data_IF_645769317513
#
_entry.id   IF_645769317513
#
_cell.length_a   1.000
_cell.length_b   1.000
_cell.length_c   1.000
_cell.angle_alpha   90.00
_cell.angle_beta   90.00
_cell.angle_gamma   90.00
#
_symmetry.space_group_name_H-M   'P 1'
#
loop_
_entity.id
_entity.type
_entity.pdbx_description
1 polymer ?
#
# COMPACT_ATOMS: atom_id res chain seq x y z
N UNK A 1 -40.98 15.96 34.35
CA UNK A 1 -40.80 16.75 33.27
C UNK A 1 -39.64 17.00 33.57
N UNK A 2 -38.24 16.62 32.51
CA UNK A 2 -36.98 16.98 32.52
C UNK A 2 -36.14 16.53 33.32
N UNK A 3 -35.36 15.41 33.66
CA UNK A 3 -34.13 14.84 32.38
C UNK A 3 -32.77 15.80 33.16
N UNK A 4 -32.46 14.97 33.82
CA UNK A 4 -30.70 14.46 34.07
C UNK A 4 -30.00 14.57 32.54
N UNK A 5 -29.30 15.23 31.95
CA UNK A 5 -28.64 14.99 30.75
C UNK A 5 -26.99 15.76 30.84
N UNK A 6 -26.11 15.56 31.81
CA UNK A 6 -24.78 15.67 32.15
C UNK A 6 -24.25 14.53 30.81
N UNK A 7 -24.54 14.79 29.51
CA UNK A 7 -23.61 14.36 28.62
C UNK A 7 -21.67 14.42 29.26
N UNK A 8 -21.45 13.79 29.97
CA UNK A 8 -19.74 14.22 29.79
C UNK A 8 -19.31 13.94 28.46
N UNK A 9 -18.11 14.54 27.81
CA UNK A 9 -17.27 14.06 26.60
C UNK A 9 -16.77 13.03 26.94
N UNK A 10 -16.63 12.42 26.53
CA UNK A 10 -15.41 10.69 25.98
C UNK A 10 -13.83 11.68 25.42
N UNK A 11 -13.47 12.34 26.28
CA UNK A 11 -12.13 11.80 25.67
C UNK A 11 -11.32 10.88 25.85
N UNK A 12 -10.94 10.04 24.40
CA UNK A 12 -10.02 9.14 24.28
C UNK A 12 -8.47 9.44 24.84
N UNK A 13 -8.08 8.56 25.65
CA UNK A 13 -6.63 9.32 25.43
C UNK A 13 -6.11 8.98 24.37
N UNK A 14 -5.57 10.21 24.13
CA UNK A 14 -3.75 10.57 23.38
C UNK A 14 -3.20 9.78 23.36
N UNK A 15 -2.98 8.78 23.89
CA UNK A 15 -1.71 7.87 24.30
C UNK A 15 -2.20 6.65 23.64
N UNK A 16 -1.85 5.33 23.32
CA UNK A 16 -1.93 3.96 23.30
C UNK A 16 -0.76 3.50 24.14
N UNK A 17 -1.14 3.05 25.50
CA UNK A 17 -0.44 2.33 26.56
C UNK A 17 0.29 1.26 25.97
N UNK A 18 1.48 0.83 26.69
CA UNK A 18 1.67 -0.50 26.59
C UNK A 18 0.78 -1.99 27.31
N UNK A 19 0.53 -1.18 28.19
CA UNK A 19 -0.22 -2.32 29.03
C UNK A 19 -1.47 -2.19 27.76
N UNK A 20 -2.38 -1.49 27.01
CA UNK A 20 -3.49 -2.23 25.98
C UNK A 20 -3.02 -2.51 24.91
N UNK A 21 -1.70 -2.61 24.47
CA UNK A 21 -0.90 -3.80 23.47
C UNK A 21 -0.71 -4.95 24.22
N UNK A 22 -0.13 -4.84 25.05
CA UNK A 22 -0.12 -6.38 26.10
C UNK A 22 -1.82 -7.41 26.23
N UNK A 23 -2.65 -6.32 26.56
CA UNK A 23 -4.14 -6.72 26.87
C UNK A 23 -4.37 -7.24 25.24
N UNK A 24 -4.32 -6.49 23.85
CA UNK A 24 -4.62 -7.00 22.69
C UNK A 24 -3.50 -8.48 22.41
N UNK A 25 -2.52 -8.36 22.83
CA UNK A 25 -0.97 -9.65 22.42
C UNK A 25 -1.72 -10.84 23.34
N UNK A 26 -2.55 -10.43 24.35
CA UNK A 26 -3.09 -12.01 25.06
C UNK A 26 -4.97 -12.33 24.24
N UNK A 27 -5.69 -11.25 24.08
CA UNK A 27 -7.02 -11.15 23.12
C UNK A 27 -6.52 -11.87 21.43
N UNK A 28 -5.46 -11.60 21.24
CA UNK A 28 -4.99 -12.80 19.94
C UNK A 28 -4.53 -14.10 19.62
N UNK A 29 -4.00 -14.34 20.85
CA UNK A 29 -3.80 -16.00 21.55
C UNK A 29 -4.56 -16.82 20.73
N UNK A 30 -4.18 -17.72 19.94
CA UNK A 30 -4.40 -18.97 19.26
C UNK A 30 -5.66 -18.20 17.89
N UNK A 31 -5.80 -17.22 17.96
CA UNK A 31 -6.03 -16.34 16.06
C UNK A 31 -4.99 -16.03 15.38
N UNK A 32 -3.93 -15.55 15.92
CA UNK A 32 -3.22 -14.95 15.05
C UNK A 32 -1.95 -15.77 15.32
N UNK A 33 -1.20 -16.09 14.32
CA UNK A 33 0.27 -16.76 14.53
C UNK A 33 1.21 -15.86 14.61
N UNK A 34 2.64 -15.74 16.06
CA UNK A 34 3.45 -14.94 15.64
C UNK A 34 4.25 -14.72 14.33
N UNK A 35 4.42 -13.99 13.42
CA UNK A 35 4.98 -14.12 12.09
C UNK A 35 6.46 -13.98 12.19
N UNK A 36 7.31 -14.64 11.43
CA UNK A 36 8.39 -15.02 11.43
C UNK A 36 9.09 -13.45 11.37
N UNK A 37 10.25 -12.91 12.06
CA UNK A 37 11.07 -11.92 11.91
C UNK A 37 12.26 -12.77 11.04
N UNK A 38 12.90 -12.57 10.10
CA UNK A 38 13.72 -13.40 9.10
C UNK A 38 14.52 -12.50 8.89
N UNK A 39 15.97 -12.77 9.28
CA UNK A 39 17.37 -11.82 8.86
C UNK A 39 17.59 -12.46 6.73
N UNK A 40 17.78 -11.10 6.66
CA UNK A 40 17.55 -11.21 5.02
C UNK A 40 19.17 -10.92 4.53
N UNK A 41 19.79 -12.57 4.60
CA UNK A 41 21.29 -12.26 4.06
C UNK A 41 21.63 -11.61 2.46
N UNK A 42 20.56 -11.77 1.66
CA UNK A 42 20.73 -10.87 -0.03
C UNK A 42 20.36 -9.37 0.35
N UNK A 43 19.77 -8.54 1.10
CA UNK A 43 19.33 -7.69 1.25
C UNK A 43 20.33 -6.64 2.19
N UNK A 44 20.86 -7.52 3.17
CA UNK A 44 22.03 -6.88 4.42
C UNK A 44 23.02 -7.46 2.92
N UNK A 45 23.52 -7.93 2.09
CA UNK A 45 24.87 -7.85 1.78
C UNK A 45 24.65 -6.18 0.77
N UNK A 46 23.54 -6.78 -0.15
CA UNK A 46 23.13 -5.69 -0.97
C UNK A 46 23.20 -3.99 -0.44
N UNK A 47 22.62 -3.98 1.40
CA UNK A 47 22.88 -2.57 1.58
C UNK A 47 23.58 -2.42 2.48
N UNK A 48 24.31 -3.12 2.80
CA UNK A 48 25.70 -3.22 4.04
C UNK A 48 25.14 -3.00 5.39
N UNK A 49 23.83 -3.28 5.82
CA UNK A 49 23.39 -3.43 6.84
C UNK A 49 22.93 -4.68 7.57
N UNK A 50 22.57 -5.00 8.73
CA UNK A 50 21.69 -6.03 9.23
C UNK A 50 20.22 -5.96 8.73
N UNK A 51 19.40 -6.54 8.06
CA UNK A 51 18.15 -6.50 7.25
C UNK A 51 17.67 -7.66 8.10
N UNK A 52 16.40 -7.53 8.60
CA UNK A 52 15.15 -7.97 9.09
C UNK A 52 14.16 -7.47 8.25
N UNK A 53 13.51 -9.21 8.40
CA UNK A 53 11.66 -8.69 7.90
C UNK A 53 11.01 -9.24 8.73
N UNK A 54 9.81 -8.24 8.90
CA UNK A 54 8.50 -8.90 9.84
C UNK A 54 7.89 -9.20 8.89
N UNK A 55 7.68 -10.44 8.65
CA UNK A 55 6.94 -11.46 7.74
C UNK A 55 5.14 -11.21 8.21
N UNK A 56 4.63 -10.20 8.08
CA UNK A 56 3.09 -10.15 8.19
C UNK A 56 2.26 -10.59 7.11
N UNK A 57 3.13 -10.66 6.01
CA UNK A 57 2.76 -11.15 4.46
C UNK A 57 2.26 -12.73 4.74
N UNK A 58 2.84 -13.61 6.25
CA UNK A 58 2.36 -14.96 6.54
C UNK A 58 1.33 -14.68 7.35
N UNK A 59 0.77 -13.99 7.95
CA UNK A 59 -0.25 -13.71 8.66
C UNK A 59 -1.66 -15.19 8.07
N UNK A 60 -2.96 -15.48 8.75
CA UNK A 60 -3.95 -15.88 8.47
C UNK A 60 -4.76 -15.29 7.32
N UNK A 61 -4.76 -13.81 7.01
CA UNK A 61 -5.51 -13.18 6.34
C UNK A 61 -4.27 -12.31 5.11
N UNK A 62 -3.48 -12.71 5.02
CA UNK A 62 -1.89 -12.83 4.55
C UNK A 62 -1.87 -11.49 4.89
N UNK A 63 -2.11 -10.77 6.06
CA UNK A 63 -1.96 -9.16 6.45
C UNK A 63 -2.13 -9.22 7.86
N UNK A 64 -1.46 -7.68 7.83
CA UNK A 64 -1.54 -7.34 9.87
C UNK A 64 -2.63 -6.91 10.45
N UNK A 65 -3.70 -6.74 9.28
CA UNK A 65 -5.42 -6.26 9.89
C UNK A 65 -5.48 -7.32 10.55
N UNK A 66 -5.70 -8.45 10.54
CA UNK A 66 -6.81 -9.27 11.44
C UNK A 66 -6.35 -8.79 13.22
N UNK A 67 -5.16 -8.30 13.23
CA UNK A 67 -5.00 -7.88 14.38
C UNK A 67 -5.44 -6.75 15.27
N UNK A 68 -5.66 -5.74 14.49
CA UNK A 68 -6.27 -4.98 14.84
C UNK A 68 -7.87 -5.25 15.05
N UNK A 69 -8.23 -5.58 13.56
CA UNK A 69 -9.84 -5.84 13.93
C UNK A 69 -10.21 -7.34 14.52
N UNK A 70 -9.59 -7.89 15.04
CA UNK A 70 -9.77 -9.14 15.75
C UNK A 70 -9.77 -8.37 17.24
N UNK A 71 -9.06 -7.82 17.75
CA UNK A 71 -8.84 -6.64 18.95
C UNK A 71 -9.89 -5.98 19.09
N UNK A 72 -10.41 -5.05 18.44
CA UNK A 72 -11.71 -4.23 18.58
C UNK A 72 -13.06 -5.24 18.77
N UNK A 73 -13.45 -5.93 17.63
CA UNK A 73 -14.01 -6.92 17.57
C UNK A 73 -14.94 -8.15 18.95
N UNK A 74 -13.43 -8.37 19.50
CA UNK A 74 -13.48 -9.24 20.48
C UNK A 74 -13.36 -8.33 21.76
N UNK A 75 -12.99 -7.09 21.84
CA UNK A 75 -13.36 -6.17 22.91
C UNK A 75 -14.78 -5.85 22.52
N UNK A 76 -15.24 -5.66 22.29
CA UNK A 76 -16.80 -4.92 22.18
C UNK A 76 -17.43 -5.91 23.36
N UNK A 77 -18.50 -4.62 23.80
CA UNK A 77 -19.71 -5.27 24.96
C UNK A 77 -20.59 -6.29 23.97
N UNK A 78 -20.85 -7.32 25.54
CA UNK A 78 -22.03 -8.43 24.49
C UNK A 78 -23.17 -7.69 23.54
N UNK A 79 -23.81 -6.25 24.23
CA UNK A 79 -24.95 -6.12 23.56
C UNK A 79 -24.54 -5.26 22.35
N UNK A 80 -23.33 -5.29 22.25
CA UNK A 80 -22.47 -4.59 20.71
C UNK A 80 -21.96 -5.71 19.50
N UNK A 81 -21.85 -6.84 20.18
CA UNK A 81 -21.58 -8.06 19.46
C UNK A 81 -22.87 -8.72 19.00
N UNK A 82 -24.40 -8.78 19.85
CA UNK A 82 -25.25 -9.05 19.42
C UNK A 82 -25.76 -8.47 18.14
N UNK A 83 -25.64 -7.03 18.21
CA UNK A 83 -26.00 -6.22 16.84
C UNK A 83 -25.08 -6.31 15.79
N UNK A 84 -23.80 -6.91 16.14
CA UNK A 84 -22.61 -6.77 14.99
C UNK A 84 -22.10 -5.72 14.42
N UNK A 85 -20.92 -6.09 13.36
CA UNK A 85 -20.19 -4.94 12.69
C UNK A 85 -20.64 -4.68 11.41
N UNK A 86 -20.42 -3.29 10.87
CA UNK A 86 -19.89 -3.08 9.91
C UNK A 86 -18.36 -2.93 9.57
N UNK A 87 -18.36 -2.88 8.06
CA UNK A 87 -16.90 -2.68 7.72
C UNK A 87 -17.52 -1.91 5.88
N UNK A 88 -16.50 -0.96 5.55
CA UNK A 88 -16.58 -0.31 4.16
C UNK A 88 -14.81 -0.77 3.97
N UNK A 89 -14.59 -1.80 2.91
CA UNK A 89 -13.60 -2.39 2.67
C UNK A 89 -13.43 -3.28 1.53
N UNK A 90 -13.30 -3.10 0.44
CA UNK A 90 -12.38 -4.27 -0.38
C UNK A 90 -11.49 -4.99 -0.55
N UNK A 91 -10.61 -4.88 0.67
CA UNK A 91 -9.46 -5.22 0.59
C UNK A 91 -8.77 -5.85 1.97
N UNK A 92 -7.74 -5.88 2.77
CA UNK A 92 -7.22 -6.58 3.38
C UNK A 92 -7.62 -6.34 4.76
N UNK A 93 -8.44 -5.13 5.08
CA UNK A 93 -9.10 -4.71 6.50
C UNK A 93 -10.62 -5.68 6.14
N UNK A 94 -10.85 -5.97 5.04
CA UNK A 94 -12.24 -6.22 5.16
C UNK A 94 -12.23 -8.09 5.13
N UNK A 95 -10.86 -8.71 4.63
CA UNK A 95 -10.93 -9.56 5.07
C UNK A 95 -10.40 -9.87 6.63
N UNK A 96 -9.59 -9.24 7.18
CA UNK A 96 -9.32 -9.10 8.71
C UNK A 96 -10.68 -8.98 9.49
N UNK A 97 -11.72 -8.30 9.46
CA UNK A 97 -13.40 -8.28 9.63
C UNK A 97 -13.83 -9.38 9.92
N UNK A 98 -14.03 -9.70 7.95
CA UNK A 98 -14.57 -10.94 7.90
C UNK A 98 -14.18 -12.09 8.69
N UNK A 99 -13.04 -12.61 8.22
CA UNK A 99 -12.10 -13.37 9.52
C UNK A 99 -12.47 -13.76 10.92
N UNK A 100 -12.40 -12.23 11.45
CA UNK A 100 -12.82 -12.06 12.86
C UNK A 100 -14.51 -12.29 13.66
N UNK A 101 -15.36 -12.16 12.13
CA UNK A 101 -16.40 -12.40 12.12
C UNK A 101 -16.78 -13.86 12.54
N UNK A 102 -16.22 -13.94 11.38
CA UNK A 102 -16.79 -15.69 11.66
C UNK A 102 -16.01 -16.70 12.76
N UNK A 103 -14.77 -16.00 13.44
CA UNK A 103 -14.46 -16.81 14.55
C UNK A 103 -14.54 -16.77 15.81
N UNK A 104 -15.36 -15.31 16.18
CA UNK A 104 -16.35 -14.93 17.18
C UNK A 104 -17.54 -15.34 16.96
N UNK A 105 -17.87 -15.97 15.99
CA UNK A 105 -19.58 -15.97 15.65
C UNK A 105 -20.31 -14.19 16.07
N UNK A 106 -19.84 -13.69 15.37
CA UNK A 106 -20.46 -12.38 15.66
C UNK A 106 -21.17 -12.09 13.71
N UNK A 107 -22.17 -11.35 13.56
CA UNK A 107 -22.64 -11.16 12.25
C UNK A 107 -21.91 -9.66 12.10
N UNK A 108 -21.86 -9.93 10.47
CA UNK A 108 -20.99 -8.35 10.37
C UNK A 108 -21.94 -8.32 8.70
N UNK A 109 -21.41 -6.97 7.88
CA UNK A 109 -21.78 -6.68 7.02
C UNK A 109 -20.68 -5.75 6.42
N UNK A 110 -20.20 -6.05 5.24
CA UNK A 110 -19.14 -5.36 4.35
C UNK A 110 -19.13 -5.09 3.27
N UNK A 111 -19.50 -3.43 3.16
CA UNK A 111 -19.76 -3.10 1.70
C UNK A 111 -17.86 -2.86 0.81
N UNK A 112 -18.93 -2.88 -0.19
CA UNK A 112 -17.69 -2.34 -1.14
C UNK A 112 -18.34 -2.01 -1.94
N UNK A 113 -17.75 -1.20 -3.02
CA UNK A 113 -17.78 -0.77 -4.31
C UNK A 113 -18.50 -2.32 -5.45
N UNK A 114 -19.47 -1.85 -6.37
CA UNK A 114 -19.85 -2.59 -7.13
C UNK A 114 -19.16 -3.09 -8.37
N UNK A 115 -18.13 -2.03 -8.40
CA UNK A 115 -16.98 -2.47 -9.30
C UNK A 115 -15.95 -3.23 -8.75
N UNK A 116 -16.04 -3.65 -7.79
CA UNK A 116 -15.19 -4.30 -6.75
C UNK A 116 -14.81 -6.00 -7.58
N UNK A 117 -13.75 -6.55 -8.10
CA UNK A 117 -13.09 -7.98 -8.67
C UNK A 117 -13.65 -8.76 -7.99
N UNK A 118 -14.12 -10.14 -8.71
CA UNK A 118 -14.96 -10.88 -7.65
C UNK A 118 -13.68 -11.70 -6.68
N UNK A 119 -12.89 -11.71 -7.25
CA UNK A 119 -11.34 -12.38 -6.12
C UNK A 119 -11.41 -11.87 -5.21
N UNK A 120 -11.50 -10.27 -4.87
CA UNK A 120 -11.39 -9.74 -3.73
C UNK A 120 -12.55 -9.93 -2.97
N UNK A 121 -14.10 -9.84 -3.69
CA UNK A 121 -15.37 -10.31 -2.74
C UNK A 121 -15.18 -11.70 -2.22
N UNK A 122 -14.72 -12.84 -3.40
CA UNK A 122 -14.83 -14.20 -2.79
C UNK A 122 -13.51 -14.53 -1.51
N UNK A 123 -12.43 -13.63 -1.64
CA UNK A 123 -11.87 -13.77 -0.41
C UNK A 123 -12.34 -13.31 0.78
N UNK A 124 -13.12 -12.30 1.13
CA UNK A 124 -13.99 -11.58 2.05
C UNK A 124 -15.06 -12.94 2.32
N UNK A 125 -15.72 -13.79 1.67
CA UNK A 125 -16.98 -14.55 1.34
C UNK A 125 -15.94 -16.05 1.89
N UNK A 126 -15.16 -16.09 1.56
CA UNK A 126 -14.34 -17.19 2.34
C UNK A 126 -13.84 -17.16 4.09
N UNK A 127 -13.60 -16.03 4.12
CA UNK A 127 -12.97 -15.46 5.96
C UNK A 127 -14.58 -15.88 6.74
N UNK A 128 -15.29 -14.90 6.03
CA UNK A 128 -16.74 -14.86 7.03
C UNK A 128 -17.60 -15.83 6.67
N UNK A 129 -17.43 -16.68 6.10
CA UNK A 129 -18.54 -17.50 5.87
C UNK A 129 -20.13 -16.87 5.80
N UNK A 130 -20.94 -18.17 6.68
CA UNK A 130 -22.11 -17.56 7.08
C UNK A 130 -22.17 -16.17 8.01
N UNK A 131 -21.82 -15.83 8.44
CA UNK A 131 -21.22 -14.40 9.60
C UNK A 131 -21.64 -13.25 8.95
N UNK A 132 -20.93 -13.30 7.64
CA UNK A 132 -20.62 -12.28 6.89
C UNK A 132 -21.25 -11.87 5.69
N UNK A 133 -22.37 -11.24 5.26
CA UNK A 133 -22.85 -10.51 4.19
C UNK A 133 -22.16 -9.49 3.53
N UNK A 134 -21.88 -9.95 2.32
CA UNK A 134 -21.31 -8.45 1.42
C UNK A 134 -21.92 -8.13 0.61
N UNK A 135 -22.33 -6.18 0.65
CA UNK A 135 -22.76 -5.73 0.19
C UNK A 135 -22.29 -4.81 -1.00
N UNK A 136 -22.70 -5.10 -2.40
CA UNK A 136 -22.31 -4.25 -3.57
C UNK A 136 -22.64 -3.32 -4.07
N UNK A 137 -22.14 -1.62 -3.68
CA UNK A 137 -23.37 -0.38 -3.67
C UNK A 137 -22.09 0.46 -3.88
N UNK A 138 -22.73 1.15 -5.21
CA UNK A 138 -21.82 2.43 -5.46
C UNK A 138 -20.88 2.10 -6.53
N UNK A 139 -20.35 2.83 -7.19
CA UNK A 139 -18.96 2.83 -8.46
C UNK A 139 -18.23 2.93 -7.36
N UNK A 140 -17.86 4.03 -6.54
CA UNK A 140 -16.59 4.32 -5.26
C UNK A 140 -16.61 3.67 -4.05
N UNK A 141 -15.00 3.74 -3.42
CA UNK A 141 -15.00 3.56 -2.21
C UNK A 141 -16.04 4.52 -1.40
N UNK A 142 -15.95 5.79 -1.65
CA UNK A 142 -16.65 6.68 -0.91
C UNK A 142 -18.33 6.21 -1.04
N UNK A 143 -19.65 5.92 -2.14
CA UNK A 143 -20.42 5.51 -1.78
C UNK A 143 -20.52 4.38 -1.17
N UNK A 144 -20.01 3.70 -0.93
CA UNK A 144 -19.62 2.06 0.35
C UNK A 144 -19.66 2.95 1.35
N UNK A 145 -18.71 3.61 1.49
CA UNK A 145 -18.70 4.28 2.65
C UNK A 145 -19.97 5.14 3.66
N UNK A 146 -19.99 5.28 2.42
CA UNK A 146 -21.36 6.51 3.05
C UNK A 146 -22.52 5.49 3.11
N UNK A 147 -22.69 4.84 2.50
CA UNK A 147 -24.05 3.96 2.66
C UNK A 147 -23.70 2.97 4.15
N UNK A 148 -22.20 1.91 4.43
CA UNK A 148 -22.16 1.56 5.17
C UNK A 148 -22.61 2.51 6.66
N UNK A 149 -22.14 3.73 6.79
CA UNK A 149 -22.06 4.93 7.52
C UNK A 149 -23.56 5.55 7.80
N UNK A 150 -24.14 4.66 6.61
CA UNK A 150 -26.01 5.32 6.87
C UNK A 150 -26.69 4.18 7.63
N UNK A 151 -26.19 2.57 7.30
CA UNK A 151 -26.91 1.64 7.94
C UNK A 151 -26.32 1.40 9.64
N UNK A 152 -24.78 1.93 9.39
CA UNK A 152 -24.54 1.99 11.08
C UNK A 152 -25.65 2.87 12.09
N UNK A 153 -26.26 4.00 11.75
CA UNK A 153 -27.41 4.89 12.08
C UNK A 153 -28.75 4.39 12.09
N UNK A 154 -28.66 3.31 11.08
CA UNK A 154 -30.25 2.99 11.13
C UNK A 154 -30.15 1.54 12.09
N UNK A 155 -29.15 0.49 12.02
CA UNK A 155 -29.26 -0.78 12.55
C UNK A 155 -28.72 -1.04 13.93
N UNK A 156 -27.69 0.30 14.37
CA UNK A 156 -26.88 0.57 15.69
C UNK A 156 -25.60 -0.52 15.83
N UNK A 157 -25.52 -1.23 14.79
CA UNK A 157 -24.38 -1.56 14.32
C UNK A 157 -22.80 -0.60 14.57
N UNK A 158 -21.81 -1.72 14.94
CA UNK A 158 -20.30 -0.84 15.36
C UNK A 158 -19.89 -0.97 13.91
N UNK A 159 -19.29 0.58 14.14
CA UNK A 159 -18.36 0.32 12.71
C UNK A 159 -17.21 0.15 13.04
N UNK A 160 -16.14 -0.54 12.04
CA UNK A 160 -15.15 -1.06 12.41
C UNK A 160 -14.15 -0.33 11.46
N UNK A 161 -13.78 0.75 12.17
CA UNK A 161 -12.70 2.26 11.45
C UNK A 161 -11.40 0.78 10.21
N UNK A 162 -10.86 1.21 9.85
CA UNK A 162 -9.51 0.33 9.02
C UNK A 162 -8.33 0.52 10.30
N UNK A 163 -8.37 2.14 10.48
CA UNK A 163 -6.88 2.97 11.26
C UNK A 163 -7.56 3.33 12.65
N UNK A 164 -8.65 4.00 12.75
CA UNK A 164 -8.63 5.47 13.85
C UNK A 164 -9.53 4.71 14.86
N UNK A 165 -9.36 3.84 15.23
CA UNK A 165 -9.40 3.67 16.60
C UNK A 165 -8.32 2.75 17.16
N UNK A 166 -8.34 3.08 19.01
CA UNK A 166 -7.41 2.93 19.95
C UNK A 166 -7.57 1.40 20.00
N UNK A 167 -8.32 0.57 19.73
CA UNK A 167 -8.15 -1.08 19.81
C UNK A 167 -7.69 -1.53 18.53
N UNK A 168 -8.30 -0.81 17.20
CA UNK A 168 -7.74 -1.38 16.27
C UNK A 168 -5.54 -0.94 16.01
N UNK A 169 -5.63 0.48 16.65
CA UNK A 169 -4.36 0.35 16.81
C UNK A 169 -3.25 -0.41 18.05
N UNK A 170 -3.98 -0.62 19.12
CA UNK A 170 -3.24 -1.62 20.07
C UNK A 170 -2.79 -2.75 19.86
N UNK A 171 -4.34 -3.40 18.68
CA UNK A 171 -4.13 -4.64 17.99
C UNK A 171 -2.99 -4.92 17.08
N UNK A 172 -2.67 -3.63 16.52
CA UNK A 172 -1.54 -3.49 15.38
C UNK A 172 -0.46 -3.49 15.99
N UNK A 173 -0.51 -3.02 17.45
CA UNK A 173 1.05 -2.86 17.96
C UNK A 173 1.95 -3.97 18.63
N UNK A 174 0.92 -5.39 18.40
CA UNK A 174 1.52 -6.49 18.82
C UNK A 174 2.86 -6.75 17.80
N UNK A 175 2.60 -6.36 16.40
CA UNK A 175 3.11 -6.58 15.39
C UNK A 175 4.63 -5.93 16.32
N UNK A 176 4.96 -4.64 16.44
CA UNK A 176 6.09 -4.11 17.44
C UNK A 176 6.51 -5.09 18.55
N UNK A 177 5.28 -5.28 19.20
CA UNK A 177 5.76 -6.72 20.24
C UNK A 177 6.46 -7.85 20.04
N UNK A 178 5.96 -7.89 19.51
CA UNK A 178 6.54 -9.13 18.59
C UNK A 178 8.20 -9.36 17.50
N UNK A 179 8.23 -8.52 17.17
CA UNK A 179 9.88 -8.03 16.70
C UNK A 179 10.16 -7.59 17.93
N UNK A 180 10.07 -6.55 18.95
CA UNK A 180 11.12 -6.29 19.96
C UNK A 180 11.19 -8.15 20.96
N UNK A 181 10.40 -9.11 21.29
CA UNK A 181 10.53 -10.02 21.94
C UNK A 181 11.61 -10.92 21.07
N UNK A 182 11.55 -11.59 19.35
CA UNK A 182 12.17 -11.54 18.25
C UNK A 182 13.16 -11.02 18.36
N UNK A 183 13.84 -10.21 18.52
CA UNK A 183 14.94 -9.44 18.41
C UNK A 183 15.74 -10.35 18.99
N UNK A 184 17.14 -10.69 18.77
CA UNK A 184 18.20 -11.11 19.40
C UNK A 184 19.26 -9.74 20.01
N UNK A 185 19.40 -8.58 19.35
CA UNK A 185 20.39 -7.66 18.81
C UNK A 185 19.50 -6.27 19.01
N UNK A 186 19.93 -5.45 19.43
CA UNK A 186 19.05 -3.97 19.29
C UNK A 186 18.81 -3.81 17.91
N UNK A 187 17.47 -3.43 17.75
CA UNK A 187 17.15 -2.52 16.09
C UNK A 187 17.60 -1.19 16.41
N UNK A 188 17.92 -0.81 15.65
CA UNK A 188 18.54 0.88 15.07
C UNK A 188 17.60 1.09 14.42
N UNK A 189 17.06 0.56 13.29
CA UNK A 189 16.22 1.80 12.49
C UNK A 189 15.15 0.55 12.43
N UNK A 190 14.00 1.15 12.05
CA UNK A 190 12.29 0.42 12.22
C UNK A 190 11.47 0.93 11.17
N UNK A 191 11.48 0.18 10.05
CA UNK A 191 10.68 0.81 8.73
C UNK A 191 9.42 0.40 8.58
N UNK A 192 8.05 1.36 8.72
CA UNK A 192 6.91 0.68 8.80
C UNK A 192 6.22 1.21 7.87
N UNK A 193 5.29 0.82 6.71
CA UNK A 193 4.19 0.90 6.16
C UNK A 193 3.33 1.77 6.92
N UNK A 194 3.34 3.36 6.09
CA UNK A 194 1.91 3.87 7.11
C UNK A 194 1.15 4.50 5.65
N UNK A 195 -0.32 4.18 5.86
CA UNK A 195 -1.81 4.23 4.94
C UNK A 195 -2.51 5.86 5.73
N UNK A 196 -3.06 5.49 6.26
CA UNK A 196 -3.81 5.87 7.48
C UNK A 196 -3.35 5.77 8.89
N UNK A 197 -1.90 5.51 8.75
CA UNK A 197 -1.26 5.84 10.19
C UNK A 197 -1.40 3.98 11.36
N UNK A 198 -2.64 3.43 11.11
CA UNK A 198 -2.98 2.59 12.27
C UNK A 198 -2.02 1.67 12.83
N UNK A 199 -0.74 1.26 11.98
CA UNK A 199 -0.21 -0.26 12.25
C UNK A 199 1.13 1.05 12.29
N UNK A 200 1.48 2.05 12.10
CA UNK A 200 2.58 2.84 12.85
C UNK A 200 2.55 2.89 14.10
N UNK A 201 1.44 3.77 13.99
CA UNK A 201 1.16 4.42 15.33
C UNK A 201 1.04 3.15 16.42
N UNK A 202 0.57 1.86 15.91
CA UNK A 202 0.73 1.02 17.05
C UNK A 202 2.06 -0.14 17.14
N UNK A 203 2.86 0.25 16.49
CA UNK A 203 4.16 -0.45 16.51
C UNK A 203 5.23 0.62 17.25
N UNK A 204 4.97 2.17 16.86
CA UNK A 204 5.84 2.94 17.39
C UNK A 204 5.36 3.17 18.65
N UNK A 205 4.30 2.99 18.81
CA UNK A 205 3.69 2.96 20.91
C UNK A 205 4.44 1.74 21.44
N UNK A 206 4.47 0.66 20.67
CA UNK A 206 5.05 -0.31 22.01
C UNK A 206 6.76 0.00 21.89
N UNK A 207 7.14 0.36 20.56
CA UNK A 207 8.67 0.39 20.08
C UNK A 207 9.68 1.20 21.40
N UNK A 208 8.57 2.53 21.08
CA UNK A 208 9.32 3.88 21.79
C UNK A 208 9.18 3.14 23.47
N UNK A 209 8.27 2.80 23.68
CA UNK A 209 8.26 2.57 25.19
C UNK A 209 8.76 1.60 25.45
N UNK A 210 9.32 0.47 25.38
CA UNK A 210 10.33 -0.42 25.04
C UNK A 210 12.31 -0.12 24.92
N UNK A 211 12.07 0.30 23.71
CA UNK A 211 13.13 0.55 23.25
C UNK A 211 13.17 2.28 22.59
N UNK A 212 13.37 3.45 23.43
CA UNK A 212 13.00 4.61 23.10
C UNK A 212 14.07 5.36 21.95
N UNK A 213 15.52 4.23 21.67
CA UNK A 213 16.41 4.90 21.18
C UNK A 213 16.22 4.09 19.45
N UNK A 214 15.09 3.42 19.36
CA UNK A 214 15.00 2.58 18.11
C UNK A 214 14.32 4.13 17.28
N UNK A 215 14.58 4.32 16.23
CA UNK A 215 14.37 5.49 15.02
C UNK A 215 13.28 4.55 14.01
N UNK A 216 12.09 5.06 14.23
CA UNK A 216 10.82 4.85 13.48
C UNK A 216 11.25 5.48 12.30
N UNK A 217 10.55 4.99 11.05
CA UNK A 217 10.63 5.65 9.73
C UNK A 217 9.49 4.98 9.25
N UNK A 218 8.27 6.08 9.04
CA UNK A 218 6.93 6.24 8.18
C UNK A 218 7.37 5.88 6.95
N UNK A 219 6.75 4.84 5.99
CA UNK A 219 7.10 4.77 5.25
C UNK A 219 5.40 4.51 4.00
N UNK A 220 5.51 5.87 2.91
CA UNK A 220 4.35 6.14 2.39
C UNK A 220 4.40 5.93 0.87
N UNK A 221 3.61 5.84 -0.01
CA UNK A 221 3.71 5.83 -1.13
C UNK A 221 3.79 7.44 -1.98
N UNK A 222 4.55 7.56 -2.69
CA UNK A 222 4.62 8.71 -3.76
C UNK A 222 3.49 9.28 -4.00
N UNK A 223 2.47 8.84 -4.31
CA UNK A 223 1.20 9.10 -4.85
C UNK A 223 -0.04 9.60 -3.80
N UNK A 224 0.59 8.49 -2.62
CA UNK A 224 -0.22 8.90 -1.45
C UNK A 224 -0.03 9.72 -0.13
N UNK A 225 0.66 10.67 0.24
CA UNK A 225 1.77 10.95 1.16
C UNK A 225 0.72 11.79 2.04
N UNK A 226 -0.16 11.36 2.74
CA UNK A 226 -1.15 11.63 3.41
C UNK A 226 -0.58 12.20 4.63
N UNK A 227 0.18 11.40 5.68
CA UNK A 227 0.93 11.16 6.80
C UNK A 227 1.95 13.06 6.64
N UNK A 228 2.36 12.22 5.56
CA UNK A 228 3.60 13.39 5.83
C UNK A 228 2.94 14.71 5.54
N UNK A 229 2.20 14.77 3.91
CA UNK A 229 1.39 16.23 4.43
C UNK A 229 0.73 16.94 5.68
N UNK A 230 0.24 15.91 6.30
CA UNK A 230 -0.48 16.66 7.75
C UNK A 230 0.54 16.48 8.99
N UNK A 231 1.99 16.28 8.68
CA UNK A 231 2.90 16.65 9.09
C UNK A 231 3.06 18.34 9.08
N UNK A 232 3.67 18.62 8.05
CA UNK A 232 4.04 19.27 7.39
C UNK A 232 3.15 20.54 7.43
N UNK A 233 2.14 20.13 7.59
CA UNK A 233 0.91 21.34 7.77
C UNK A 233 0.73 21.69 9.25
N UNK A 234 0.92 20.74 9.88
CA UNK A 234 0.50 20.37 11.41
C UNK A 234 -0.91 19.82 11.74
N UNK A 235 -1.61 19.53 10.61
CA UNK A 235 -2.63 19.36 10.97
C UNK A 235 -3.19 18.22 9.93
N UNK A 236 -4.56 17.99 10.18
CA UNK A 236 -5.17 16.47 9.52
C UNK A 236 -5.75 16.81 8.28
N UNK A 237 -5.60 17.09 7.29
CA UNK A 237 -5.86 17.95 5.95
C UNK A 237 -6.34 16.31 4.83
N UNK A 238 -7.25 16.23 3.98
CA UNK A 238 -7.36 15.20 2.74
C UNK A 238 -6.36 15.92 1.64
N UNK A 239 -5.50 14.82 0.90
CA UNK A 239 -5.01 14.96 -0.24
C UNK A 239 -6.34 15.81 -1.02
N UNK A 240 -5.61 16.53 -2.35
CA UNK A 240 -6.75 16.70 -3.49
C UNK A 240 -6.83 15.45 -4.07
N UNK A 241 -5.65 14.81 -4.45
CA UNK A 241 -5.72 13.32 -5.64
C UNK A 241 -4.94 12.62 -4.86
N UNK A 242 -4.91 11.48 -5.40
CA UNK A 242 -3.66 10.23 -5.18
C UNK A 242 -4.18 9.14 -6.10
N UNK A 243 -2.77 8.75 -6.67
CA UNK A 243 -2.78 6.88 -7.06
C UNK A 243 -3.17 6.12 -6.09
N UNK A 244 -3.95 5.64 -6.54
CA UNK A 244 -5.08 4.26 -5.75
C UNK A 244 -3.65 2.93 -6.08
N UNK A 245 -2.56 3.02 -6.80
CA UNK A 245 -2.18 2.00 -7.40
C UNK A 245 -1.35 1.08 -5.81
N UNK A 246 -1.28 1.71 -5.11
CA UNK A 246 -0.62 1.05 -3.67
C UNK A 246 -1.59 0.93 -2.85
N UNK A 247 -2.69 0.09 -2.94
CA UNK A 247 -4.22 0.45 -2.71
C UNK A 247 -4.60 0.11 -1.03
N UNK A 248 -3.71 -0.93 -0.81
CA UNK A 248 -3.17 -0.77 1.16
C UNK A 248 -2.76 0.45 1.79
N UNK A 249 -2.24 1.78 1.18
CA UNK A 249 -1.91 2.73 1.86
C UNK A 249 -1.99 3.82 1.08
N UNK A 250 -2.82 3.53 -0.18
CA UNK A 250 -3.62 5.29 -0.76
C UNK A 250 -4.73 5.55 -0.35
N UNK A 251 -4.42 6.29 0.92
CA UNK A 251 -5.07 6.63 1.53
C UNK A 251 -5.08 8.03 1.42
N UNK A 252 -6.33 8.87 1.07
CA UNK A 252 -6.49 10.47 0.88
C UNK A 252 -6.43 11.25 1.90
N UNK A 253 -7.13 10.85 3.65
CA UNK A 253 -6.87 11.40 4.27
C UNK A 253 -6.36 10.98 6.05
N UNK A 254 -5.44 10.64 6.74
CA UNK A 254 -4.82 9.90 7.82
C UNK A 254 -5.73 9.95 9.02
N UNK A 255 -5.90 9.32 9.72
CA UNK A 255 -6.89 9.13 10.89
C UNK A 255 -6.14 10.48 12.32
N UNK A 256 -7.03 10.81 12.71
CA UNK A 256 -7.09 11.98 13.87
C UNK A 256 -5.95 11.50 14.73
N UNK A 257 -6.28 10.14 15.42
CA UNK A 257 -5.50 9.85 16.52
C UNK A 257 -4.64 9.16 16.03
N UNK A 258 -4.19 8.65 14.66
CA UNK A 258 -3.38 8.15 14.08
C UNK A 258 -2.25 8.71 13.75
N UNK A 259 -2.93 10.52 13.52
CA UNK A 259 -1.79 11.54 13.07
C UNK A 259 -1.26 12.16 14.50
N UNK A 260 -2.26 12.01 15.31
CA UNK A 260 -1.14 12.54 16.85
C UNK A 260 -0.64 11.54 17.56
N UNK A 261 -0.54 10.42 17.39
CA UNK A 261 0.63 9.46 18.09
C UNK A 261 1.90 9.14 16.60
N UNK A 262 1.45 9.40 15.62
CA UNK A 262 2.48 9.32 14.57
C UNK A 262 3.43 10.10 14.48
N UNK A 263 2.44 11.71 15.05
CA UNK A 263 3.84 13.01 14.72
C UNK A 263 4.47 12.75 16.21
N UNK A 264 4.18 12.40 17.12
CA UNK A 264 4.58 12.40 18.28
C UNK A 264 5.88 11.09 18.49
N UNK A 265 5.37 9.96 17.69
CA UNK A 265 6.17 9.19 17.73
C UNK A 265 7.31 8.25 16.68
N UNK A 266 6.52 8.76 15.18
CA UNK A 266 7.58 8.48 14.43
C UNK A 266 8.89 9.39 14.63
N UNK A 267 10.63 9.05 13.90
CA UNK A 267 11.23 10.05 13.81
C UNK A 267 11.39 11.16 12.51
N UNK A 268 10.68 10.13 11.44
CA UNK A 268 10.07 10.76 10.05
C UNK A 268 9.48 10.10 9.37
N UNK A 269 9.14 10.58 8.08
CA UNK A 269 8.46 9.89 7.23
C UNK A 269 8.94 10.11 5.88
N UNK A 270 8.91 9.04 5.00
CA UNK A 270 9.67 9.26 3.82
C UNK A 270 8.28 9.05 2.96
N UNK A 271 8.69 9.38 1.24
CA UNK A 271 7.75 8.59 0.05
C UNK A 271 8.70 7.82 -0.62
N UNK A 272 8.19 7.05 -1.27
CA UNK A 272 8.74 5.92 -1.96
C UNK A 272 7.76 5.98 -3.44
N UNK A 273 8.40 6.29 -4.90
CA UNK A 273 7.98 5.86 -5.81
C UNK A 273 7.21 4.71 -6.40
N UNK A 274 6.23 4.81 -6.46
CA UNK A 274 5.17 3.92 -6.98
C UNK A 274 5.93 2.74 -8.01
N UNK A 275 6.84 3.40 -8.94
CA UNK A 275 7.08 2.24 -10.01
C UNK A 275 8.54 1.56 -9.13
N UNK A 276 9.23 2.68 -8.27
CA UNK A 276 10.38 1.50 -7.12
C UNK A 276 9.82 0.66 -6.44
N UNK A 277 8.08 0.71 -5.78
CA UNK A 277 7.66 -0.31 -5.29
C UNK A 277 7.25 -1.76 -6.14
N UNK A 278 7.13 -1.43 -7.46
CA UNK A 278 6.65 -1.76 -8.48
C UNK A 278 8.32 -3.56 -8.40
N UNK A 279 9.37 -2.45 -8.91
CA UNK A 279 10.46 -3.39 -9.39
C UNK A 279 11.11 -3.95 -7.63
N UNK A 280 10.87 -3.58 -6.41
CA UNK A 280 11.22 -4.22 -5.20
C UNK A 280 9.87 -5.50 -5.20
N UNK A 281 8.94 -5.79 -5.42
CA UNK A 281 8.07 -6.64 -5.46
C UNK A 281 8.59 -7.43 -6.46
N UNK A 282 9.11 -7.62 -7.68
CA UNK A 282 10.01 -8.33 -8.62
C UNK A 282 11.26 -8.81 -8.25
N UNK A 283 11.84 -8.22 -7.58
CA UNK A 283 13.22 -8.05 -6.64
C UNK A 283 12.77 -9.38 -5.71
N UNK A 284 11.83 -9.22 -4.60
CA UNK A 284 11.35 -9.75 -3.57
C UNK A 284 10.61 -10.87 -4.15
N UNK A 285 10.32 -10.80 -5.23
CA UNK A 285 9.81 -12.23 -5.65
C UNK A 285 10.75 -13.33 -6.15
N UNK A 286 11.24 -12.65 -7.02
CA UNK A 286 12.00 -13.40 -8.07
C UNK A 286 13.81 -13.98 -7.43
N UNK A 287 13.99 -13.23 -6.27
CA UNK A 287 15.32 -13.27 -5.56
C UNK A 287 15.07 -14.26 -4.15
N UNK A 288 14.06 -13.75 -3.65
CA UNK A 288 13.70 -14.32 -2.20
C UNK A 288 12.50 -15.16 -2.40
N UNK A 289 11.50 -15.56 -2.71
CA UNK A 289 10.12 -15.98 -3.45
C UNK A 289 9.44 -15.77 -2.57
N UNK A 290 9.36 -14.18 -2.20
CA UNK A 290 8.05 -13.60 -1.13
C UNK A 290 7.47 -12.55 -2.07
N UNK A 291 5.91 -13.24 -2.05
CA UNK A 291 5.02 -12.54 -2.65
C UNK A 291 4.21 -11.56 -1.92
N UNK A 292 5.02 -10.58 -1.86
CA UNK A 292 4.59 -9.07 -1.44
C UNK A 292 3.57 -8.25 -2.20
N UNK A 293 2.29 -8.02 -1.77
CA UNK A 293 1.34 -6.84 -2.13
C UNK A 293 2.36 -5.32 -2.06
N UNK A 294 1.91 -4.31 -2.77
CA UNK A 294 2.59 -2.82 -3.43
C UNK A 294 2.48 -2.36 -1.52
N UNK A 295 1.42 -2.37 -1.12
CA UNK A 295 1.87 -1.60 0.40
C UNK A 295 2.76 -2.54 1.38
N UNK A 296 3.23 -4.25 1.60
CA UNK A 296 3.80 -4.89 1.74
C UNK A 296 5.05 -4.83 1.21
N UNK A 297 5.32 -4.09 0.01
CA UNK A 297 6.79 -3.93 0.06
C UNK A 297 7.47 -2.99 0.07
N UNK A 298 6.48 -1.61 0.58
CA UNK A 298 6.72 -0.16 0.08
C UNK A 298 8.45 -0.10 1.53
N UNK A 299 8.26 -0.75 2.69
CA UNK A 299 9.58 -0.15 3.82
C UNK A 299 10.74 -1.08 3.23
N UNK A 300 10.82 -2.14 2.02
CA UNK A 300 12.06 -3.04 1.51
C UNK A 300 11.84 -1.80 0.27
N UNK A 301 11.30 -1.09 -0.67
CA UNK A 301 10.92 -0.33 -1.74
C UNK A 301 11.92 1.03 -1.20
N UNK A 302 12.30 1.27 0.47
CA UNK A 302 12.82 2.36 0.77
C UNK A 302 14.35 2.23 1.17
N UNK A 303 15.30 0.95 1.50
CA UNK A 303 16.26 0.79 1.74
C UNK A 303 17.27 1.39 1.24
N UNK A 304 16.92 1.24 -0.95
CA UNK A 304 18.16 2.24 -1.06
C UNK A 304 17.79 3.46 -0.66
N UNK A 305 17.08 4.25 -0.98
CA UNK A 305 16.97 5.45 -0.65
C UNK A 305 17.59 5.90 0.83
N UNK A 306 17.80 5.16 1.44
CA UNK A 306 18.37 5.07 2.81
C UNK A 306 19.62 4.35 2.85
N UNK A 307 20.70 4.41 1.83
CA UNK A 307 21.33 3.00 2.16
C UNK A 307 22.18 3.66 2.99
N UNK A 308 23.30 5.42 2.73
CA UNK A 308 24.02 5.48 3.27
C UNK A 308 24.06 5.73 4.80
N UNK A 309 22.46 6.02 5.24
CA UNK A 309 22.21 6.07 6.54
C UNK A 309 22.23 5.36 7.35
N UNK A 310 21.83 3.52 6.96
CA UNK A 310 21.56 2.90 7.28
C UNK A 310 22.73 1.54 7.24
N UNK A 311 23.65 1.93 6.29
CA UNK A 311 25.37 1.23 6.21
C UNK A 311 25.93 0.86 7.99
N UNK A 312 25.64 -0.15 7.94
CA UNK A 312 26.14 -1.31 9.58
C UNK A 312 25.08 -1.28 10.08
N UNK A 313 24.00 -0.80 9.99
CA UNK A 313 22.60 -0.65 11.20
C UNK A 313 21.92 -1.85 11.25
N UNK A 314 21.38 -2.46 12.68
CA UNK A 314 20.44 -3.55 12.69
C UNK A 314 18.88 -2.82 11.91
N UNK A 315 18.49 -3.20 10.94
CA UNK A 315 17.15 -2.87 10.29
C UNK A 315 15.93 -3.44 10.32
N UNK A 316 15.20 -3.23 10.53
CA UNK A 316 13.34 -3.96 10.31
C UNK A 316 12.62 -3.61 9.56
N UNK A 317 12.33 -4.31 8.37
CA UNK A 317 11.50 -3.67 7.81
C UNK A 317 9.81 -4.30 7.88
N UNK A 318 8.99 -3.78 7.85
CA UNK A 318 7.78 -4.47 7.64
C UNK A 318 6.94 -4.85 6.96
N UNK A 319 7.36 -6.45 6.27
CA UNK A 319 6.16 -7.05 4.75
C UNK A 319 4.95 -6.89 5.44
N UNK A 320 3.91 -5.66 5.34
CA UNK A 320 2.51 -5.60 6.39
C UNK A 320 1.69 -6.53 5.43
N UNK A 321 1.69 -6.78 4.20
CA UNK A 321 0.70 -7.61 3.45
C UNK A 321 1.25 -8.54 2.23
N UNK A 322 0.41 -9.28 1.87
CA UNK A 322 1.01 -10.56 0.57
C UNK A 322 -0.47 -10.21 -0.41
N UNK A 323 -1.63 -9.88 -0.27
CA UNK A 323 -2.62 -10.14 -1.23
C UNK A 323 -2.59 -9.43 -2.59
N UNK A 324 -1.67 -9.78 -2.81
CA UNK A 324 -1.30 -9.53 -4.38
C UNK A 324 -1.95 -10.52 -5.72
N UNK A 325 -2.65 -9.16 -6.32
CA UNK A 325 -3.35 -9.95 -7.54
C UNK A 325 -2.40 -10.59 -8.52
N UNK A 326 -2.57 -11.98 -8.85
CA UNK A 326 -1.22 -12.18 -10.26
C UNK A 326 -2.27 -11.10 -11.59
N UNK A 327 -2.93 -10.63 -11.52
CA UNK A 327 -3.64 -10.26 -13.16
C UNK A 327 -2.50 -8.81 -13.07
N UNK A 328 -2.42 -8.18 -11.38
CA UNK A 328 -1.52 -7.37 -11.61
C UNK A 328 -0.23 -6.98 -12.18
N UNK A 329 0.38 -8.60 -12.07
CA UNK A 329 1.57 -8.50 -12.21
C UNK A 329 2.00 -7.97 -13.35
N UNK A 330 1.23 -7.76 -14.71
CA UNK A 330 1.49 -7.30 -15.57
C UNK A 330 1.97 -5.70 -15.55
N UNK A 331 1.14 -5.07 -15.30
CA UNK A 331 1.09 -3.62 -14.67
C UNK A 331 2.03 -2.98 -13.64
N UNK A 332 2.56 -3.95 -12.54
CA UNK A 332 3.84 -3.88 -11.88
C UNK A 332 4.66 -4.02 -12.59
N UNK A 333 5.09 -5.35 -14.07
CA UNK A 333 5.94 -5.09 -14.42
C UNK A 333 6.04 -3.77 -15.75
N UNK A 334 5.32 -3.27 -15.79
CA UNK A 334 5.36 -2.24 -17.01
C UNK A 334 5.61 -1.00 -16.03
N UNK A 335 5.28 -0.86 -15.00
CA UNK A 335 5.38 0.47 -13.86
C UNK A 335 7.05 0.05 -13.51
N UNK A 336 7.51 -0.96 -13.05
CA UNK A 336 8.93 -1.06 -13.07
C UNK A 336 9.80 -0.79 -14.11
N UNK A 337 9.18 -1.01 -15.54
CA UNK A 337 10.15 -1.05 -16.96
C UNK A 337 10.44 0.39 -16.88
N UNK A 338 9.21 1.45 -16.65
CA UNK A 338 9.11 2.29 -16.76
C UNK A 338 10.16 2.98 -15.54
N UNK A 339 10.22 3.01 -14.90
CA UNK A 339 10.57 3.46 -13.69
C UNK A 339 12.16 3.32 -13.82
N UNK A 340 12.57 2.28 -14.05
CA UNK A 340 13.87 1.91 -14.47
C UNK A 340 14.59 2.28 -15.62
N UNK A 341 13.77 2.65 -16.45
CA UNK A 341 14.09 3.45 -17.43
C UNK A 341 14.25 2.29 -18.89
N UNK A 342 13.95 1.41 -18.94
CA UNK A 342 13.77 0.39 -20.00
C UNK A 342 13.05 0.72 -21.04
N UNK A 343 11.47 0.89 -20.25
CA UNK A 343 10.52 1.32 -20.96
C UNK A 343 9.96 2.62 -21.85
N UNK A 344 9.84 3.01 -22.74
CA UNK A 344 9.56 3.99 -23.18
C UNK A 344 8.45 4.11 -24.65
N UNK A 345 7.44 4.84 -24.06
CA UNK A 345 6.27 5.04 -25.18
C UNK A 345 6.29 6.75 -25.95
N UNK A 346 5.86 6.32 -27.06
CA UNK A 346 6.25 7.99 -28.14
C UNK A 346 5.11 7.84 -29.05
N UNK A 347 4.50 8.73 -28.53
CA UNK A 347 3.47 9.42 -30.09
C UNK A 347 4.36 9.90 -30.90
N UNK A 348 5.05 8.76 -31.98
CA UNK A 348 6.35 9.02 -33.19
C UNK A 348 5.11 9.80 -34.39
N UNK A 349 5.61 10.83 -35.56
CA UNK A 349 4.74 11.70 -35.95
C UNK A 349 5.56 11.28 -37.65
N UNK A 350 5.43 9.70 -37.96
CA UNK A 350 5.55 9.32 -39.67
C UNK A 350 5.47 10.26 -40.69
N UNK A 351 6.54 10.62 -41.51
CA UNK A 351 6.23 11.28 -42.81
C UNK A 351 5.82 10.13 -43.93
N UNK A 352 4.68 10.92 -43.89
CA UNK A 352 4.08 9.89 -45.39
C UNK A 352 4.35 9.58 -46.70
N UNK A 353 5.95 9.30 -46.81
CA UNK A 353 6.56 8.76 -47.55
C UNK A 353 6.39 7.00 -47.27
N UNK A 354 6.67 6.76 -48.60
CA UNK A 354 7.79 5.28 -48.59
C UNK A 354 8.55 4.88 -47.97
N UNK A 355 8.62 4.42 -46.99
CA UNK A 355 10.20 4.07 -46.69
C UNK A 355 10.35 4.03 -44.92
N UNK A 356 9.42 5.23 -44.73
CA UNK A 356 9.51 5.95 -42.99
C UNK A 356 9.20 5.21 -42.15
N UNK A 357 9.14 4.20 -41.95
CA UNK A 357 8.92 3.07 -41.13
C UNK A 357 10.14 2.45 -40.93
N UNK A 358 10.70 1.72 -42.11
CA UNK A 358 11.88 0.79 -42.68
C UNK A 358 13.27 1.69 -42.33
N UNK A 359 12.77 3.19 -42.30
CA UNK A 359 14.18 4.28 -41.74
C UNK A 359 14.01 3.92 -40.09
N UNK A 360 13.02 4.12 -39.89
CA UNK A 360 13.19 4.25 -38.48
C UNK A 360 13.59 2.56 -37.74
N UNK A 361 12.97 1.41 -38.48
CA UNK A 361 13.46 0.22 -37.64
C UNK A 361 15.44 0.65 -38.32
N UNK A 362 15.58 0.37 -38.97
CA UNK A 362 16.55 0.25 -39.57
C UNK A 362 17.92 1.18 -38.80
N UNK A 363 17.73 2.33 -39.11
CA UNK A 363 18.59 4.22 -38.48
C UNK A 363 18.36 4.68 -36.81
N UNK A 364 17.19 3.93 -36.29
CA UNK A 364 16.52 4.59 -35.20
C UNK A 364 16.79 3.88 -33.84
N UNK A 365 16.20 3.08 -34.23
CA UNK A 365 16.25 1.91 -33.41
C UNK A 365 18.16 0.93 -32.69
N UNK A 366 18.39 0.79 -32.06
CA UNK A 366 19.77 0.14 -31.20
C UNK A 366 19.74 -1.17 -31.94
N UNK A 367 20.61 -1.60 -31.78
CA UNK A 367 21.02 -2.77 -31.76
C UNK A 367 19.73 -4.04 -31.27
N UNK A 368 19.98 -3.62 -29.76
CA UNK A 368 19.09 -4.55 -28.79
C UNK A 368 18.49 -4.11 -28.59
N UNK A 369 17.80 -2.46 -29.02
CA UNK A 369 15.83 -2.32 -28.98
C UNK A 369 15.13 -2.99 -29.52
N UNK A 370 13.85 -3.21 -28.58
CA UNK A 370 12.50 -3.98 -28.97
C UNK A 370 11.43 -3.21 -28.82
N UNK A 371 10.68 -2.99 -29.65
CA UNK A 371 9.40 -2.69 -30.28
C UNK A 371 8.28 -3.74 -29.32
N UNK A 372 7.59 -3.04 -28.21
CA UNK A 372 6.35 -4.09 -27.68
C UNK A 372 5.32 -3.45 -27.89
N UNK A 373 5.22 -2.22 -28.27
CA UNK A 373 3.78 -1.69 -29.05
C UNK A 373 4.32 -1.00 -30.48
N UNK A 374 3.61 -0.95 -31.36
CA UNK A 374 3.03 -0.29 -32.51
C UNK A 374 1.68 -0.43 -33.10
N UNK A 375 1.18 0.90 -32.95
CA UNK A 375 -0.13 1.27 -33.26
C UNK A 375 0.22 2.26 -34.25
N UNK A 376 -0.18 2.02 -35.85
CA UNK A 376 -0.34 2.97 -36.51
C UNK A 376 -1.45 3.35 -37.29
N UNK A 377 -1.78 4.92 -37.31
CA UNK A 377 -3.03 4.96 -37.62
C UNK A 377 -3.36 5.67 -39.28
N UNK A 378 -3.28 5.18 -40.41
CA UNK A 378 -3.54 5.57 -41.43
C UNK A 378 -4.58 6.56 -41.56
N UNK A 379 -4.05 8.37 -41.31
CA UNK A 379 -5.28 9.19 -41.72
C UNK A 379 -5.27 9.78 -43.50
N UNK A 380 -6.35 9.46 -44.29
CA UNK A 380 -6.38 10.00 -45.67
C UNK A 380 -6.04 11.58 -45.60
N UNK A 381 -6.02 12.61 -45.05
CA UNK A 381 -6.30 13.99 -45.16
C UNK A 381 -5.05 14.80 -44.65
N UNK A 382 -3.87 14.49 -43.93
CA UNK A 382 -3.19 14.73 -43.02
C UNK A 382 -1.71 14.23 -43.86
N UNK A 383 -0.70 15.29 -43.73
CA UNK A 383 0.62 15.24 -44.16
C UNK A 383 1.16 14.35 -43.39
N UNK A 384 1.01 13.91 -42.21
CA UNK A 384 1.83 13.03 -40.83
C UNK A 384 0.79 12.52 -40.40
N UNK A 385 1.03 11.02 -40.12
CA UNK A 385 0.42 9.86 -39.21
C UNK A 385 0.60 9.77 -38.31
N UNK A 386 0.22 9.90 -37.26
CA UNK A 386 0.58 9.69 -35.45
C UNK A 386 0.86 8.14 -35.20
N UNK A 387 1.69 7.77 -35.02
CA UNK A 387 2.19 6.16 -34.67
C UNK A 387 2.51 6.51 -33.12
N UNK A 388 1.54 5.49 -32.53
CA UNK A 388 2.36 4.64 -31.09
C UNK A 388 2.98 3.91 -31.25
N UNK A 389 4.25 3.95 -30.01
CA UNK A 389 5.44 3.34 -30.48
C UNK A 389 6.52 3.23 -29.26
N UNK A 390 5.64 2.10 -28.71
CA UNK A 390 6.34 1.35 -27.29
C UNK A 390 7.79 0.64 -27.57
N UNK A 391 9.01 1.41 -26.98
CA UNK A 391 10.28 1.19 -26.88
C UNK A 391 10.58 0.33 -26.17
N UNK A 392 11.05 -0.85 -25.44
CA UNK A 392 11.66 -1.80 -24.62
C UNK A 392 13.55 -1.71 -25.02
N UNK A 393 14.45 -1.12 -23.83
CA UNK A 393 15.07 -1.04 -24.13
C UNK A 393 16.11 -1.83 -23.30
N UNK A 394 17.79 -2.54 -23.51
CA UNK A 394 18.10 -3.35 -22.97
C UNK A 394 19.15 -2.75 -21.75
N UNK A 395 19.28 -1.44 -21.74
CA UNK A 395 19.96 -0.47 -20.53
C UNK A 395 19.66 1.04 -20.13
N UNK A 396 19.67 1.45 -19.76
CA UNK A 396 18.98 3.05 -18.83
C UNK A 396 19.93 3.78 -19.88
N UNK A 397 21.10 3.75 -20.24
CA UNK A 397 21.86 4.68 -20.98
C UNK A 397 21.16 4.87 -22.32
N UNK A 398 21.15 3.73 -23.26
CA UNK A 398 20.41 3.53 -24.27
C UNK A 398 19.55 4.82 -25.36
N UNK A 399 18.40 5.35 -23.95
CA UNK A 399 17.53 6.19 -24.16
C UNK A 399 18.49 7.50 -25.08
N UNK A 400 19.46 7.78 -24.36
CA UNK A 400 19.83 9.15 -25.06
C UNK A 400 20.37 8.89 -26.65
N UNK A 401 20.96 7.92 -26.71
CA UNK A 401 21.64 7.50 -27.97
C UNK A 401 19.92 7.33 -28.75
N UNK A 402 19.36 6.64 -28.73
CA UNK A 402 17.81 6.79 -29.14
C UNK A 402 17.02 7.62 -29.45
N UNK A 403 17.24 8.51 -28.86
CA UNK A 403 17.00 9.84 -28.94
C UNK A 403 17.35 11.26 -29.81
N UNK A 404 19.02 10.53 -29.64
CA UNK A 404 19.57 11.30 -30.55
C UNK A 404 19.54 11.15 -32.14
N UNK A 405 19.48 9.83 -32.28
CA UNK A 405 18.83 9.55 -33.67
C UNK A 405 17.64 9.51 -33.93
N UNK A 406 16.65 9.67 -33.44
CA UNK A 406 14.97 10.05 -33.38
C UNK A 406 15.24 11.96 -33.80
N UNK A 407 16.16 12.49 -33.48
CA UNK A 407 16.12 13.95 -33.95
C UNK A 407 16.86 14.16 -34.98
N UNK A 408 18.14 12.85 -35.14
CA UNK A 408 18.72 13.35 -36.60
C UNK A 408 18.16 13.19 -37.90
N UNK A 409 17.21 12.46 -37.69
CA UNK A 409 17.09 11.83 -38.54
C UNK A 409 15.26 12.60 -38.61
N UNK A 410 15.29 13.61 -38.15
CA UNK A 410 13.83 14.58 -37.92
C UNK A 410 12.52 13.82 -37.73
N UNK A 411 12.35 12.80 -36.93
CA UNK A 411 11.23 12.14 -36.51
C UNK A 411 10.88 13.08 -35.64
N UNK A 412 9.89 13.69 -35.27
CA UNK A 412 9.35 14.60 -34.68
C UNK A 412 8.76 13.44 -33.41
N UNK A 413 8.36 13.47 -31.95
CA UNK A 413 8.03 12.81 -31.44
C UNK A 413 6.76 13.56 -30.05
N UNK A 414 6.93 12.36 -29.07
CA UNK A 414 6.08 13.21 -27.68
C UNK A 414 6.27 12.48 -27.01
N UNK A 415 6.98 12.29 -26.38
CA UNK A 415 7.17 11.09 -24.82
C UNK A 415 6.29 10.61 -24.14
N UNK A 416 5.38 9.67 -24.36
CA UNK A 416 4.24 9.58 -23.30
C UNK A 416 4.17 9.68 -21.89
N UNK A 417 5.43 8.45 -21.18
CA UNK A 417 5.54 8.38 -20.34
C UNK A 417 5.85 9.67 -19.49
N UNK A 418 6.06 10.76 -19.73
CA UNK A 418 6.51 12.12 -19.06
C UNK A 418 4.92 13.03 -18.83
N UNK A 419 3.79 12.66 -19.65
CA UNK A 419 2.72 12.94 -19.62
C UNK A 419 1.66 12.10 -19.28
N UNK A 420 1.08 11.85 -17.86
CA UNK A 420 0.50 10.86 -17.29
C UNK A 420 -1.06 10.94 -18.16
N UNK A 421 -1.80 11.60 -18.30
CA UNK A 421 -3.18 12.36 -18.97
C UNK A 421 -2.83 11.77 -20.40
N UNK A 422 -2.09 12.20 -21.28
CA UNK A 422 -1.81 11.05 -22.26
C UNK A 422 -1.52 9.53 -22.40
N UNK A 423 -0.63 9.26 -21.56
CA UNK A 423 -0.12 8.05 -21.08
C UNK A 423 -1.13 7.49 -20.72
N UNK A 424 -2.38 7.91 -20.13
CA UNK A 424 -3.40 7.00 -19.46
C UNK A 424 -4.33 6.76 -20.68
N UNK A 425 -4.58 7.92 -21.71
CA UNK A 425 -5.62 7.61 -22.27
C UNK A 425 -5.25 6.54 -23.81
N UNK A 426 -3.74 6.71 -23.98
CA UNK A 426 -3.18 5.62 -25.04
C UNK A 426 -2.53 4.51 -24.70
N UNK A 427 -2.06 4.11 -23.38
CA UNK A 427 -1.75 2.90 -22.98
C UNK A 427 -2.31 2.51 -21.61
#
# INVERSE_FOLDING_TARGET
MMTLSDSLPRTAPASIRMEDILFAAHTLRGVVSPTPLQFNQRLSAKHGCRIHLKREDQQVVRSFKIRGAYNLISGMPAEERERGVICASAGNHAQGVAYSCAALDIPGIIYMPATTPRQKIGQVELFGGDKVEVRLIGDTFDDAYAEAQRAVRETGMTFVHPFDDARIIAGNGTVGKEIMEACKEPVDVLLVTVGGGGLAAGVASYVKAVSPNTRIIGVEPEGAPSMLAAMERGEVVPLEEIDKFVDGAAVKRVGDLTYALCRDLLDEVIVVPEGRVCTTILELYNEHAIVAEPAGALTVAALPMLAERLAGLSVVCVVSGGNNDVDRMQEIKERSMIYEGLKHYFMVNFPQRSGALREFLDDVLGPDDDIVQFEYTKKHNKENGPALVGIELKSPEDYGPLVERMNYKGFRYVELNKDPLLFNLLI
#
